data_IF_831764768241
#
_entry.id   IF_831764768241
#
_cell.length_a   1.000
_cell.length_b   1.000
_cell.length_c   1.000
_cell.angle_alpha   90.00
_cell.angle_beta   90.00
_cell.angle_gamma   90.00
#
_symmetry.space_group_name_H-M   'P 1'
#
loop_
_entity.id
_entity.type
_entity.pdbx_description
1 polymer ?
#
# COMPACT_ATOMS: atom_id res chain seq x y z
N UNK A 1 9.60 -8.40 -14.19
CA UNK A 1 8.83 -8.37 -12.57
C UNK A 1 7.59 -8.02 -12.63
N UNK A 2 6.72 -7.62 -14.06
CA UNK A 2 5.40 -8.16 -13.71
C UNK A 2 4.57 -9.90 -13.75
N UNK A 3 5.34 -10.69 -14.63
CA UNK A 3 5.29 -12.08 -14.70
C UNK A 3 5.25 -12.58 -13.26
N UNK A 4 6.20 -12.02 -12.39
CA UNK A 4 6.84 -12.75 -11.29
C UNK A 4 5.84 -12.27 -10.62
N UNK A 5 5.06 -11.01 -10.56
CA UNK A 5 3.87 -10.48 -9.88
C UNK A 5 2.33 -11.39 -9.58
N UNK A 6 2.23 -11.85 -11.44
CA UNK A 6 1.36 -12.30 -11.97
C UNK A 6 1.35 -13.62 -11.31
N UNK A 7 2.71 -14.26 -11.38
CA UNK A 7 2.82 -15.56 -10.52
C UNK A 7 2.45 -15.90 -9.01
N UNK A 8 3.26 -14.64 -8.10
CA UNK A 8 2.88 -14.57 -7.01
C UNK A 8 1.05 -14.69 -6.42
N UNK A 9 0.53 -13.66 -7.27
CA UNK A 9 -1.26 -14.09 -7.57
C UNK A 9 -2.00 -14.65 -7.95
N UNK A 10 -1.47 -15.81 -8.78
CA UNK A 10 -1.84 -17.25 -8.94
C UNK A 10 -1.60 -17.72 -8.18
N UNK A 11 -0.44 -17.89 -7.70
CA UNK A 11 -0.29 -18.94 -6.73
C UNK A 11 -0.88 -18.83 -5.58
N UNK A 12 -0.84 -17.55 -4.64
CA UNK A 12 -2.01 -16.78 -3.72
C UNK A 12 -3.34 -17.70 -3.88
N UNK A 13 -3.93 -17.24 -4.89
CA UNK A 13 -5.44 -17.49 -5.26
C UNK A 13 -5.62 -18.82 -4.90
N UNK A 14 -4.82 -20.07 -5.33
CA UNK A 14 -4.78 -21.37 -5.27
C UNK A 14 -4.82 -21.75 -4.39
N UNK A 15 -3.58 -21.04 -3.41
CA UNK A 15 -3.82 -21.53 -1.85
C UNK A 15 -4.68 -21.38 -0.66
N UNK A 16 -5.03 -20.30 -1.65
CA UNK A 16 -6.30 -19.69 -0.65
C UNK A 16 -8.10 -20.20 -0.54
N UNK A 17 -8.09 -20.61 -1.79
CA UNK A 17 -9.43 -21.06 -2.23
C UNK A 17 -9.65 -22.11 -2.25
N UNK A 18 -8.44 -22.97 -2.31
CA UNK A 18 -8.76 -24.78 -2.01
C UNK A 18 -8.72 -25.09 -0.49
N UNK A 19 -8.55 -24.03 0.09
CA UNK A 19 -8.52 -24.24 2.00
C UNK A 19 -10.32 -24.74 2.03
N UNK A 20 -10.52 -25.09 2.94
CA UNK A 20 -11.91 -25.45 3.93
C UNK A 20 -11.72 -24.61 4.93
N UNK A 21 -13.30 -23.82 5.24
CA UNK A 21 -13.16 -22.80 6.42
C UNK A 21 -13.25 -22.92 7.31
N UNK A 22 -12.85 -24.59 7.38
CA UNK A 22 -12.77 -24.62 9.01
C UNK A 22 -11.17 -24.59 9.47
N UNK A 23 -10.28 -24.42 8.69
CA UNK A 23 -8.87 -24.49 8.62
C UNK A 23 -8.50 -22.60 9.16
N UNK A 24 -7.48 -22.50 9.74
CA UNK A 24 -7.24 -21.07 10.54
C UNK A 24 -6.84 -20.26 8.84
N UNK A 25 -7.20 -19.17 9.03
CA UNK A 25 -6.47 -17.97 8.17
C UNK A 25 -5.21 -17.73 7.96
N UNK A 26 -3.93 -18.63 8.46
CA UNK A 26 -3.08 -18.19 7.96
C UNK A 26 -2.02 -19.62 7.50
N UNK A 27 -0.96 -19.03 6.43
CA UNK A 27 -0.59 -19.74 5.72
C UNK A 27 1.19 -19.35 5.90
N UNK A 28 1.64 -20.44 6.04
CA UNK A 28 3.01 -20.04 6.57
C UNK A 28 3.88 -21.10 4.93
N UNK A 29 4.83 -19.99 4.45
CA UNK A 29 5.06 -20.32 3.54
C UNK A 29 6.41 -21.61 3.37
N UNK A 30 6.67 -21.87 4.75
CA UNK A 30 7.94 -22.68 4.73
C UNK A 30 7.73 -24.17 5.16
N UNK A 31 6.82 -24.28 5.92
CA UNK A 31 6.47 -26.00 6.93
C UNK A 31 6.10 -26.76 5.98
N UNK A 32 4.74 -26.71 5.25
CA UNK A 32 3.98 -26.88 4.37
C UNK A 32 4.30 -27.67 3.03
N UNK A 33 5.08 -26.93 2.46
CA UNK A 33 5.62 -27.03 0.56
C UNK A 33 6.80 -27.91 0.87
N UNK A 34 7.55 -27.87 1.91
CA UNK A 34 8.76 -29.25 2.59
C UNK A 34 8.53 -30.60 1.81
N UNK A 35 6.82 -30.84 2.51
CA UNK A 35 6.33 -32.59 1.87
C UNK A 35 5.72 -32.64 0.69
N UNK A 36 6.26 -31.82 -0.03
CA UNK A 36 6.23 -31.89 -1.55
C UNK A 36 7.17 -33.03 -1.98
N UNK A 37 7.20 -33.89 -2.68
CA UNK A 37 8.87 -34.44 -3.09
C UNK A 37 8.80 -33.66 -4.05
N UNK A 38 10.21 -33.93 -4.13
CA UNK A 38 11.45 -32.79 -5.13
C UNK A 38 11.27 -32.83 -6.43
N UNK A 39 10.53 -34.14 -7.19
CA UNK A 39 10.37 -33.78 -8.41
C UNK A 39 8.97 -33.29 -8.93
N UNK A 40 7.67 -33.16 -7.61
CA UNK A 40 6.61 -31.95 -7.64
C UNK A 40 6.81 -30.72 -7.05
N UNK A 41 8.65 -30.20 -6.98
CA UNK A 41 9.25 -28.48 -7.01
C UNK A 41 8.97 -28.12 -8.12
N UNK A 42 7.52 -27.51 -8.29
CA UNK A 42 7.49 -26.59 -9.62
C UNK A 42 7.95 -25.53 -9.25
N UNK A 43 9.13 -24.49 -10.07
CA UNK A 43 9.76 -23.54 -9.88
C UNK A 43 8.94 -22.09 -9.58
N UNK A 44 7.72 -21.91 -9.14
CA UNK A 44 7.09 -21.26 -8.48
C UNK A 44 6.40 -21.46 -7.32
N UNK A 45 7.28 -21.86 -6.39
CA UNK A 45 7.26 -21.89 -5.04
C UNK A 45 7.04 -20.48 -4.42
N UNK A 46 6.50 -20.05 -4.16
CA UNK A 46 6.49 -18.86 -3.73
C UNK A 46 7.33 -18.42 -2.76
N UNK A 47 8.26 -19.51 -1.90
CA UNK A 47 9.44 -19.20 -0.81
C UNK A 47 10.69 -19.20 -1.93
N UNK A 48 10.70 -19.46 -2.75
CA UNK A 48 12.05 -19.26 -3.89
C UNK A 48 11.97 -17.62 -4.88
N UNK A 49 10.72 -17.50 -4.39
CA UNK A 49 10.32 -16.09 -5.52
C UNK A 49 10.57 -15.17 -4.08
N UNK A 50 10.32 -14.83 -3.00
CA UNK A 50 10.55 -14.38 -1.78
C UNK A 50 12.25 -14.46 -1.44
N UNK A 51 12.90 -14.60 -1.67
CA UNK A 51 14.45 -15.00 -0.91
C UNK A 51 14.19 -16.03 -0.16
N UNK A 52 13.95 -16.62 0.47
CA UNK A 52 14.29 -18.31 1.25
C UNK A 52 13.80 -17.08 2.81
N UNK A 53 13.30 -16.13 2.98
CA UNK A 53 12.97 -15.50 4.31
C UNK A 53 11.57 -16.19 4.35
N UNK A 54 11.36 -16.58 5.92
CA UNK A 54 10.13 -17.03 6.26
C UNK A 54 8.86 -16.15 6.22
N UNK A 55 7.99 -16.07 5.15
CA UNK A 55 6.76 -15.08 4.60
C UNK A 55 5.69 -16.14 5.30
N UNK A 56 4.50 -15.25 5.48
CA UNK A 56 3.21 -16.09 5.91
C UNK A 56 2.06 -15.00 5.16
N UNK A 57 1.21 -16.36 4.40
CA UNK A 57 -0.28 -14.88 4.16
C UNK A 57 -0.98 -14.97 5.34
N UNK A 58 -1.84 -13.93 5.31
CA UNK A 58 -2.68 -13.68 6.10
C UNK A 58 -3.72 -13.17 5.61
N UNK A 59 -5.14 -14.10 5.63
CA UNK A 59 -6.36 -14.03 4.85
C UNK A 59 -7.49 -13.95 5.68
N UNK A 60 -8.54 -13.23 4.88
CA UNK A 60 -9.93 -12.88 5.38
C UNK A 60 -10.46 -13.12 4.99
N UNK A 61 -11.88 -13.73 4.72
CA UNK A 61 -12.95 -13.81 3.93
C UNK A 61 -13.76 -12.98 4.14
N UNK A 62 -14.75 -12.29 2.89
CA UNK A 62 -16.04 -11.16 3.69
C UNK A 62 -17.02 -11.22 2.48
N UNK A 63 -18.29 -12.04 2.60
CA UNK A 63 -18.76 -12.18 2.00
C UNK A 63 -17.92 -13.22 0.24
N UNK A 64 -17.69 -12.20 -0.66
CA UNK A 64 -17.30 -13.02 -1.59
C UNK A 64 -15.71 -12.52 -2.21
N UNK A 65 -15.21 -11.35 -1.10
CA UNK A 65 -13.87 -11.07 -1.60
C UNK A 65 -12.95 -11.71 -0.46
N UNK A 66 -11.80 -11.82 -0.47
CA UNK A 66 -10.81 -12.09 0.23
C UNK A 66 -10.04 -11.15 0.16
N UNK A 67 -9.54 -10.73 1.50
CA UNK A 67 -8.37 -9.95 1.51
C UNK A 67 -7.01 -10.62 2.08
N UNK A 68 -6.19 -10.43 1.84
CA UNK A 68 -4.32 -11.42 1.82
C UNK A 68 -3.44 -10.05 1.91
N UNK A 69 -2.69 -10.44 3.39
CA UNK A 69 -1.38 -10.13 3.71
C UNK A 69 -0.69 -10.50 3.67
N UNK A 70 0.82 -10.37 2.73
CA UNK A 70 1.80 -11.08 3.05
C UNK A 70 2.73 -10.26 3.85
N UNK A 71 2.94 -11.34 4.91
CA UNK A 71 3.83 -10.64 6.10
C UNK A 71 5.23 -11.22 6.40
N UNK A 72 6.35 -10.96 6.92
CA UNK A 72 6.98 -11.16 7.58
C UNK A 72 6.76 -12.61 8.71
N UNK A 73 7.49 -13.71 9.14
CA UNK A 73 7.11 -14.67 10.26
C UNK A 73 7.31 -13.49 11.59
N UNK A 74 8.11 -12.22 11.77
CA UNK A 74 7.76 -11.65 12.67
C UNK A 74 6.81 -10.90 12.84
N UNK A 75 5.95 -10.56 12.55
CA UNK A 75 4.52 -10.00 12.50
C UNK A 75 3.73 -10.76 13.27
N UNK A 76 2.65 -10.09 14.15
CA UNK A 76 1.63 -11.15 15.01
C UNK A 76 0.68 -11.15 13.79
N UNK A 77 0.31 -13.05 13.90
CA UNK A 77 -1.20 -12.76 13.05
C UNK A 77 -1.96 -12.10 13.20
N UNK A 78 -2.54 -12.12 14.70
CA UNK A 78 -4.06 -11.29 15.07
C UNK A 78 -3.68 -9.84 15.04
N UNK A 79 -2.59 -9.45 14.81
CA UNK A 79 -2.27 -8.12 15.09
C UNK A 79 -2.73 -7.78 13.20
N UNK A 80 -2.18 -8.39 12.46
CA UNK A 80 -2.40 -8.39 10.94
C UNK A 80 -3.77 -8.52 10.71
N UNK A 81 -4.75 -9.45 10.99
CA UNK A 81 -6.37 -9.99 11.09
C UNK A 81 -6.70 -8.68 11.58
N UNK A 82 -6.53 -8.11 12.80
CA UNK A 82 -6.85 -7.06 13.42
C UNK A 82 -6.68 -5.68 12.14
N UNK A 83 -5.64 -5.33 11.50
CA UNK A 83 -5.60 -4.53 10.58
C UNK A 83 -6.23 -4.63 8.94
N UNK A 84 -6.26 -5.85 8.76
CA UNK A 84 -7.17 -6.25 7.98
C UNK A 84 -8.63 -5.77 7.78
N UNK A 85 -9.43 -6.14 9.58
CA UNK A 85 -10.46 -5.54 9.69
C UNK A 85 -10.72 -4.09 9.78
N UNK A 86 -9.31 -2.96 10.19
CA UNK A 86 -9.49 -2.16 9.82
C UNK A 86 -9.61 -0.96 8.77
N UNK A 87 -8.98 -2.04 7.91
CA UNK A 87 -8.78 -1.87 6.18
C UNK A 87 -10.25 -2.28 5.80
N UNK A 88 -11.09 -3.17 5.79
CA UNK A 88 -11.86 -3.24 5.48
C UNK A 88 -13.07 -2.39 6.00
N UNK A 89 -13.56 -2.36 7.28
CA UNK A 89 -14.43 -1.37 8.13
C UNK A 89 -13.99 0.17 7.23
N UNK A 90 -12.85 0.19 7.20
CA UNK A 90 -13.12 1.72 6.52
C UNK A 90 -12.93 1.93 5.07
N UNK A 91 -13.14 0.87 3.94
CA UNK A 91 -13.94 0.51 3.05
C UNK A 91 -15.35 1.42 3.12
N UNK A 92 -16.02 0.00 3.82
CA UNK A 92 -17.13 0.15 4.51
C UNK A 92 -17.47 1.99 4.64
N UNK A 93 -17.39 2.52 5.46
CA UNK A 93 -17.27 3.45 5.56
C UNK A 93 -17.30 4.94 4.41
N UNK A 94 -16.05 4.66 3.77
CA UNK A 94 -15.81 5.19 2.55
C UNK A 94 -16.93 5.16 1.61
N UNK A 95 -17.53 4.34 1.43
CA UNK A 95 -18.30 3.42 0.34
C UNK A 95 -19.98 3.75 0.50
N UNK A 96 -19.87 3.64 1.69
CA UNK A 96 -21.66 3.86 2.31
C UNK A 96 -22.27 2.51 1.93
N UNK A 97 -21.67 1.42 2.55
CA UNK A 97 -22.17 -0.15 2.25
C UNK A 97 -20.76 -0.31 0.73
N UNK A 98 -19.77 -0.91 1.20
CA UNK A 98 -19.33 -1.27 0.16
C UNK A 98 -19.50 -2.33 -0.81
N UNK A 99 -19.53 -2.82 -1.92
CA UNK A 99 -19.70 -3.91 -2.30
C UNK A 99 -18.23 -4.13 -3.69
N UNK A 100 -18.14 -5.34 -3.99
CA UNK A 100 -16.95 -5.80 -4.74
C UNK A 100 -17.09 -4.93 -6.09
N UNK A 101 -18.06 -4.48 -6.74
CA UNK A 101 -18.03 -3.60 -8.13
C UNK A 101 -17.26 -2.43 -7.55
N UNK A 102 -17.88 -1.30 -6.04
CA UNK A 102 -17.00 -0.49 -5.67
C UNK A 102 -15.44 -0.60 -5.77
N UNK A 103 -15.19 -1.67 -5.33
CA UNK A 103 -13.73 -1.58 -5.38
C UNK A 103 -13.22 -1.77 -6.64
N UNK A 104 -13.74 -2.14 -8.10
CA UNK A 104 -13.41 -2.33 -9.26
C UNK A 104 -13.60 -0.98 -9.87
N UNK A 105 -14.86 -0.38 -9.60
CA UNK A 105 -14.30 0.85 -10.58
C UNK A 105 -13.84 2.00 -9.80
N UNK A 106 -13.43 1.89 -8.68
CA UNK A 106 -12.70 2.95 -7.70
C UNK A 106 -11.52 2.63 -7.17
N UNK A 107 -10.66 1.56 -8.24
CA UNK A 107 -9.63 1.42 -7.16
C UNK A 107 -8.12 2.45 -6.82
N UNK A 108 -8.49 3.61 -7.56
CA UNK A 108 -7.99 4.90 -6.92
C UNK A 108 -8.05 5.33 -5.41
N UNK A 109 -9.08 5.16 -5.28
CA UNK A 109 -9.77 5.55 -3.91
C UNK A 109 -8.88 4.46 -3.02
N UNK A 110 -9.65 3.22 -3.20
CA UNK A 110 -8.73 1.59 -2.81
C UNK A 110 -7.73 2.08 -2.00
N UNK A 111 -7.05 2.35 -3.37
CA UNK A 111 -5.36 2.59 -3.03
C UNK A 111 -5.07 3.71 -2.18
N UNK A 112 -5.68 4.98 -2.28
CA UNK A 112 -5.63 6.26 -1.23
C UNK A 112 -5.95 5.53 0.02
N UNK A 113 -6.86 4.74 0.49
CA UNK A 113 -7.02 4.55 1.45
C UNK A 113 -6.12 3.34 1.84
N UNK A 114 -5.44 2.59 1.48
CA UNK A 114 -4.55 1.55 1.33
C UNK A 114 -3.56 2.12 1.93
N UNK A 115 -2.62 3.64 1.39
CA UNK A 115 -1.86 4.54 1.66
C UNK A 115 -2.07 4.72 2.95
N UNK A 116 -2.97 5.19 3.00
CA UNK A 116 -3.10 6.29 4.77
C UNK A 116 -3.34 5.09 5.68
N UNK A 117 -3.39 3.36 5.56
CA UNK A 117 -2.83 2.37 6.45
C UNK A 117 -1.80 2.29 6.86
N UNK A 118 -1.15 1.35 5.42
CA UNK A 118 -0.03 1.23 5.52
C UNK A 118 1.13 1.72 4.31
N UNK A 119 2.16 1.94 4.41
CA UNK A 119 3.32 2.69 3.45
C UNK A 119 4.79 2.00 3.60
N UNK A 120 4.83 1.60 2.43
CA UNK A 120 6.43 0.88 2.80
C UNK A 120 6.71 -0.05 3.53
N UNK A 121 5.33 -0.66 3.71
CA UNK A 121 5.77 -2.12 5.36
C UNK A 121 5.01 -1.55 6.52
N UNK A 122 5.01 -0.41 6.28
CA UNK A 122 4.91 0.43 7.80
C UNK A 122 3.70 0.62 8.09
N UNK A 123 2.77 0.24 8.92
CA UNK A 123 1.19 0.72 9.33
C UNK A 123 1.90 1.90 10.25
N UNK A 124 0.40 2.86 9.39
CA UNK A 124 0.72 4.38 9.65
C UNK A 124 -0.40 4.30 10.52
N UNK A 125 -1.68 4.94 10.23
CA UNK A 125 -2.92 4.61 11.12
C UNK A 125 -3.68 3.49 11.55
N UNK A 126 -4.25 3.46 12.26
CA UNK A 126 -5.26 2.40 12.93
C UNK A 126 -6.12 2.67 13.22
N UNK A 127 -6.67 4.22 13.39
CA UNK A 127 -8.08 4.76 13.59
C UNK A 127 -8.85 5.43 12.67
N UNK A 128 -9.79 4.70 12.45
CA UNK A 128 -10.51 4.95 11.15
C UNK A 128 -11.08 6.15 11.12
N UNK A 129 -11.47 6.65 11.82
CA UNK A 129 -12.20 8.34 11.63
C UNK A 129 -10.74 9.21 11.31
N UNK A 130 -9.55 9.26 11.42
CA UNK A 130 -8.70 9.65 11.11
C UNK A 130 -8.08 9.35 9.75
N UNK A 131 -8.16 7.76 9.60
CA UNK A 131 -8.08 7.55 7.87
C UNK A 131 -8.94 8.26 7.42
N UNK A 132 -10.45 8.43 7.74
CA UNK A 132 -11.38 8.74 6.63
C UNK A 132 -11.60 10.26 6.52
N UNK A 133 -10.84 10.80 7.41
CA UNK A 133 -11.13 12.62 7.48
C UNK A 133 -9.95 12.68 6.43
N UNK A 134 -8.59 12.13 6.54
CA UNK A 134 -7.53 12.11 5.35
C UNK A 134 -7.91 11.62 3.95
N UNK A 135 -8.58 11.01 4.00
CA UNK A 135 -8.91 10.63 2.49
C UNK A 135 -10.29 11.63 2.39
N UNK A 136 -11.17 11.99 2.74
CA UNK A 136 -11.89 13.31 2.21
C UNK A 136 -11.08 14.06 2.08
N UNK A 137 -10.13 14.46 3.14
CA UNK A 137 -9.14 15.85 2.66
C UNK A 137 -8.63 15.84 1.58
N UNK A 138 -7.96 15.11 1.04
CA UNK A 138 -7.65 14.03 -0.23
C UNK A 138 -8.01 14.63 -1.36
N UNK A 139 -9.72 13.89 -1.35
CA UNK A 139 -10.72 14.20 -2.11
C UNK A 139 -10.97 15.59 -2.47
N UNK A 140 -11.28 16.12 -1.44
CA UNK A 140 -11.48 17.72 -1.61
C UNK A 140 -10.57 18.89 -2.49
N UNK A 141 -8.99 18.28 -2.39
CA UNK A 141 -8.04 18.99 -2.47
C UNK A 141 -7.95 18.48 -4.40
N UNK A 142 -7.56 17.44 -4.84
CA UNK A 142 -8.10 16.74 -6.26
C UNK A 142 -9.48 17.47 -6.85
N UNK A 143 -10.44 17.65 -6.37
CA UNK A 143 -11.21 18.68 -7.09
C UNK A 143 -11.39 20.07 -6.85
N UNK A 144 -10.46 20.75 -6.20
CA UNK A 144 -10.35 21.90 -5.94
C UNK A 144 -8.99 22.07 -7.38
N UNK A 145 -7.90 21.07 -7.46
CA UNK A 145 -7.13 21.25 -8.60
C UNK A 145 -7.69 21.13 -9.81
N UNK A 146 -8.75 20.01 -10.14
CA UNK A 146 -9.25 19.74 -11.59
C UNK A 146 -10.05 21.45 -11.71
N UNK A 147 -10.50 21.65 -11.19
CA UNK A 147 -11.51 23.35 -11.04
C UNK A 147 -10.60 24.71 -11.77
N UNK A 148 -9.40 24.33 -11.39
CA UNK A 148 -8.14 25.04 -12.24
C UNK A 148 -7.80 24.88 -13.92
N UNK A 149 -8.74 23.71 -14.51
CA UNK A 149 -8.04 23.64 -15.85
C UNK A 149 -9.23 24.12 -16.41
N UNK A 150 -10.30 24.69 -15.69
CA UNK A 150 -11.11 24.81 -16.49
C UNK A 150 -12.02 26.22 -16.47
N UNK A 151 -11.08 27.27 -15.60
CA UNK A 151 -11.08 28.54 -15.76
C UNK A 151 -10.64 29.24 -16.63
N UNK A 152 -11.63 30.09 -17.35
CA UNK A 152 -11.36 31.10 -18.76
C UNK A 152 -10.31 32.33 -18.63
N UNK A 153 -8.96 31.96 -19.71
CA UNK A 153 -8.12 32.63 -19.46
C UNK A 153 -8.27 34.21 -19.10
N UNK A 154 -9.71 34.80 -18.24
CA UNK A 154 -9.65 36.08 -17.80
C UNK A 154 -9.46 36.08 -15.91
N UNK A 155 -9.67 35.15 -15.78
CA UNK A 155 -9.40 35.34 -14.41
C UNK A 155 -8.32 35.15 -13.74
N UNK A 156 -6.57 35.05 -14.61
CA UNK A 156 -5.38 35.58 -14.42
C UNK A 156 -5.43 36.54 -14.02
N UNK A 157 -5.76 37.73 -14.41
CA UNK A 157 -5.45 39.05 -13.94
C UNK A 157 -5.95 39.83 -12.40
N UNK A 158 -6.34 38.52 -11.39
CA UNK A 158 -6.87 38.88 -10.06
C UNK A 158 -6.08 38.50 -9.32
N UNK A 159 -4.73 37.99 -9.63
CA UNK A 159 -3.63 37.59 -8.65
C UNK A 159 -2.22 38.65 -8.41
N UNK A 160 -3.13 40.00 -9.30
CA UNK A 160 -1.49 41.01 -9.30
C UNK A 160 -1.53 41.84 -8.25
N UNK A 161 -2.85 41.94 -7.40
CA UNK A 161 -3.10 43.00 -6.53
C UNK A 161 -3.52 42.24 -4.72
N UNK A 162 -2.52 41.16 -4.32
CA UNK A 162 -2.34 41.31 -3.25
C UNK A 162 -0.62 41.45 -2.75
N UNK A 163 -0.84 42.52 -2.25
CA UNK A 163 0.18 42.58 -1.86
C UNK A 163 1.16 41.92 -0.49
N UNK A 164 1.75 41.07 -0.72
CA UNK A 164 2.56 40.19 0.17
C UNK A 164 3.70 41.15 0.74
N UNK A 165 3.96 40.51 1.54
CA UNK A 165 5.10 40.69 2.83
C UNK A 165 6.42 39.94 1.86
N UNK A 166 7.58 40.61 1.89
CA UNK A 166 8.51 40.34 0.90
C UNK A 166 8.84 39.13 1.85
N UNK A 167 9.17 37.66 1.36
CA UNK A 167 9.58 37.10 2.05
C UNK A 167 11.45 37.08 1.42
N UNK A 168 11.87 37.62 3.09
CA UNK A 168 13.54 37.46 2.50
C UNK A 168 14.28 36.38 2.05
N UNK A 169 14.81 36.43 0.52
CA UNK A 169 16.21 35.66 0.32
C UNK A 169 17.10 35.87 1.01
N UNK A 170 17.76 35.45 1.98
CA UNK A 170 18.99 35.29 2.37
C UNK A 170 18.96 33.94 3.38
N UNK A 171 19.17 32.73 3.08
CA UNK A 171 19.48 31.82 3.85
C UNK A 171 21.40 31.73 3.83
N UNK A 172 21.79 32.76 5.13
CA UNK A 172 23.10 32.16 4.90
C UNK A 172 23.51 30.76 5.63
N UNK A 173 24.16 29.46 4.90
CA UNK A 173 24.17 28.82 5.53
C UNK A 173 25.84 28.80 5.83
N UNK A 174 26.33 29.05 6.97
CA UNK A 174 27.37 28.81 7.56
C UNK A 174 28.48 28.12 7.06
N UNK A 175 29.86 28.29 7.02
CA UNK A 175 30.59 27.56 7.06
C UNK A 175 30.62 25.47 6.91
N UNK A 176 30.04 25.17 6.20
CA UNK A 176 30.39 23.76 5.89
C UNK A 176 31.55 23.55 4.93
N UNK A 177 32.49 23.07 5.26
CA UNK A 177 34.63 22.32 4.50
C UNK A 177 34.08 20.90 4.04
N UNK A 178 33.07 20.70 2.88
CA UNK A 178 33.64 19.46 2.42
C UNK A 178 34.89 19.02 2.06
N UNK A 179 35.74 18.34 2.45
CA UNK A 179 36.70 18.06 2.28
C UNK A 179 36.15 16.78 1.15
N UNK A 180 36.47 16.95 -0.49
CA UNK A 180 36.05 16.09 -0.72
C UNK A 180 37.77 15.28 -1.87
N UNK A 181 37.85 14.23 -1.22
CA UNK A 181 38.79 12.92 -1.64
C UNK A 181 39.12 12.84 -3.46
N UNK A 182 40.74 13.60 -3.08
CA UNK A 182 40.87 13.24 -4.81
C UNK A 182 41.09 11.95 -5.15
N UNK A 183 40.35 12.13 -6.49
CA UNK A 183 40.35 10.98 -7.48
C UNK A 183 41.57 10.08 -7.90
N UNK A 184 42.43 9.75 -7.18
CA UNK A 184 43.90 9.78 -7.77
C UNK A 184 44.53 8.31 -7.06
N UNK A 185 44.00 7.78 -6.06
CA UNK A 185 44.29 6.31 -6.06
C UNK A 185 43.79 5.50 -6.24
N UNK A 186 42.40 5.47 -7.28
CA UNK A 186 42.23 4.07 -8.06
C UNK A 186 43.06 4.12 -9.01
N UNK A 187 44.36 3.34 -9.15
CA UNK A 187 44.76 3.18 -10.07
C UNK A 187 45.95 1.93 -9.99
#
# INVERSE_FOLDING_TARGET
AEEVQQQIIRDTFHLVLKRDDHICNFLECGSAWAACPPEALHPSCLCSLFGGSDYKLIYRHYATLYFVFCVDSSESELGILDLIQVFVETLDKCFENVCELDLIFHMDKVHHILQEVVIGGMVLETNMNEIVAQVEAQSKLEKAEGGLSAAPSRAVSAVKNINLPEIPRNINIGDINIKVPNLSQFM
#
